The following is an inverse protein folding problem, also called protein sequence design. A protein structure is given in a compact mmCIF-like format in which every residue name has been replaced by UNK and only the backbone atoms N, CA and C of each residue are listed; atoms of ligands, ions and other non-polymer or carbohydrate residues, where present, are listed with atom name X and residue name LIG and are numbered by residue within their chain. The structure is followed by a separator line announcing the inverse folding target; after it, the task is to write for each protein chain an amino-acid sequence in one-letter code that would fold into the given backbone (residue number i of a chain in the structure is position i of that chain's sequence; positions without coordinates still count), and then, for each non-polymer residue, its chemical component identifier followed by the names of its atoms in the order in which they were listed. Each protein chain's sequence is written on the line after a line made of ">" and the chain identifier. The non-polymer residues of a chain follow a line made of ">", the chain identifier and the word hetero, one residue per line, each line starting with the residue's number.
data_IF_853882418343
#
_entry.id   IF_853882418343
#
_cell.length_a   1.000
_cell.length_b   1.000
_cell.length_c   1.000
_cell.angle_alpha   90.00
_cell.angle_beta   90.00
_cell.angle_gamma   90.00
#
_symmetry.space_group_name_H-M   'P 1'
#
loop_
_entity.id
_entity.type
_entity.pdbx_description
1 polymer ?
#
# COMPACT_ATOMS: atom_id res chain seq x y z
N UNK A 1 11.75 8.10 25.66
CA UNK A 1 10.40 8.51 24.85
C UNK A 1 11.10 8.53 23.66
N UNK A 2 10.10 8.03 22.16
CA UNK A 2 10.39 8.55 21.32
C UNK A 2 9.53 7.30 19.89
N UNK A 3 8.74 5.90 20.52
CA UNK A 3 8.26 5.43 19.93
C UNK A 3 7.57 5.38 19.77
N UNK A 4 6.21 6.22 20.62
CA UNK A 4 5.01 7.32 20.39
C UNK A 4 5.23 8.04 19.22
N UNK A 5 6.31 8.58 19.33
CA UNK A 5 6.42 10.08 18.04
C UNK A 5 6.54 9.07 16.79
N UNK A 6 7.80 8.36 16.69
CA UNK A 6 7.88 7.36 15.68
C UNK A 6 6.36 6.41 15.09
N UNK A 7 5.48 6.35 15.89
CA UNK A 7 4.17 5.84 15.68
C UNK A 7 3.25 7.13 15.10
N UNK A 8 3.41 8.09 16.25
CA UNK A 8 2.73 9.56 15.27
C UNK A 8 3.42 10.04 13.90
N UNK A 9 4.29 9.69 13.67
CA UNK A 9 5.38 10.31 12.00
C UNK A 9 4.74 9.34 11.34
N UNK A 10 4.99 7.67 11.51
CA UNK A 10 4.51 6.81 10.83
C UNK A 10 2.53 7.19 10.25
N UNK A 11 2.32 8.01 11.00
CA UNK A 11 0.75 7.94 10.94
C UNK A 11 0.21 9.33 9.89
N UNK A 12 1.13 10.39 9.31
CA UNK A 12 1.21 11.53 8.42
C UNK A 12 2.13 11.25 7.17
N UNK A 13 1.45 10.58 6.65
CA UNK A 13 2.36 9.26 5.67
C UNK A 13 2.31 10.71 4.26
N UNK A 14 3.06 11.89 4.05
CA UNK A 14 3.17 12.77 3.37
C UNK A 14 4.29 13.42 3.67
N UNK A 15 5.43 12.64 2.84
CA UNK A 15 6.87 13.10 3.05
C UNK A 15 7.37 14.32 2.82
N UNK A 16 7.03 15.68 3.43
CA UNK A 16 7.16 16.78 3.37
C UNK A 16 9.07 17.20 2.77
N UNK A 17 9.93 16.46 3.56
CA UNK A 17 11.29 16.44 3.20
C UNK A 17 11.87 15.67 1.88
N UNK A 18 10.94 14.98 1.65
CA UNK A 18 10.85 14.28 -0.10
C UNK A 18 10.14 14.97 -0.84
N UNK A 19 8.76 15.50 -0.93
CA UNK A 19 8.42 16.78 -1.76
C UNK A 19 9.57 18.04 -2.02
N UNK A 20 9.94 18.55 -0.55
CA UNK A 20 10.71 19.39 -0.93
C UNK A 20 12.10 19.37 -1.54
N UNK A 21 12.55 18.40 -1.15
CA UNK A 21 13.98 18.15 -2.13
C UNK A 21 14.04 17.85 -3.58
N UNK A 22 12.75 17.24 -3.71
CA UNK A 22 11.99 16.59 -5.30
C UNK A 22 12.12 18.20 -6.32
N UNK A 23 11.56 19.00 -5.47
CA UNK A 23 11.02 20.36 -6.17
C UNK A 23 11.83 21.28 -6.15
N UNK A 24 12.90 21.24 -5.17
CA UNK A 24 13.67 22.37 -4.93
C UNK A 24 13.79 23.29 -3.89
N UNK A 25 12.11 22.63 -3.09
CA UNK A 25 11.70 23.99 -2.51
C UNK A 25 12.03 23.74 -0.74
N UNK A 26 11.79 24.70 0.39
CA UNK A 26 12.70 24.46 1.42
C UNK A 26 11.37 23.91 1.97
N UNK A 27 10.99 23.13 3.63
CA UNK A 27 10.00 22.38 3.76
C UNK A 27 9.02 22.94 4.19
N UNK A 28 9.38 24.17 5.22
CA UNK A 28 8.22 25.03 5.00
C UNK A 28 7.49 25.68 4.03
N UNK A 29 8.36 25.86 2.61
CA UNK A 29 8.05 26.10 1.01
C UNK A 29 7.20 24.83 0.55
N UNK A 30 7.21 23.77 0.84
CA UNK A 30 6.43 22.73 0.71
C UNK A 30 4.89 22.63 1.34
N UNK A 31 5.02 22.82 2.62
CA UNK A 31 3.84 22.67 3.74
C UNK A 31 2.92 23.90 3.08
N UNK A 32 3.52 25.13 3.00
CA UNK A 32 2.48 25.97 2.45
C UNK A 32 2.13 26.06 1.25
N UNK A 33 2.64 25.26 0.20
CA UNK A 33 2.25 24.64 -0.95
C UNK A 33 1.26 23.87 -0.63
N UNK A 34 1.33 22.58 -0.12
CA UNK A 34 0.22 21.66 0.00
C UNK A 34 -1.10 22.17 1.11
N UNK A 35 -0.81 22.90 1.88
CA UNK A 35 -1.61 23.55 2.43
C UNK A 35 -2.46 24.56 1.31
N UNK A 36 -2.09 25.08 0.41
CA UNK A 36 -2.67 26.11 -0.76
C UNK A 36 -3.67 25.00 -1.45
N UNK A 37 -2.88 23.70 -1.80
CA UNK A 37 -3.57 23.17 -2.82
C UNK A 37 -4.59 22.00 -2.02
N UNK A 38 -4.66 21.64 -1.08
CA UNK A 38 -5.56 20.72 -0.06
C UNK A 38 -7.04 21.42 -0.60
N UNK A 39 -7.28 22.25 -0.23
CA UNK A 39 -8.53 22.77 -0.39
C UNK A 39 -9.30 22.51 -1.10
N UNK A 40 -8.43 23.08 -2.54
CA UNK A 40 -8.88 23.23 -3.91
C UNK A 40 -8.74 20.82 -4.31
N UNK A 41 -7.88 20.83 -3.96
CA UNK A 41 -8.09 19.16 -3.69
C UNK A 41 -9.20 18.28 -3.43
N UNK A 42 -9.16 18.60 -1.91
CA UNK A 42 -10.54 17.62 -1.23
C UNK A 42 -12.11 18.34 -2.23
N UNK A 43 -11.67 19.72 -2.41
CA UNK A 43 -12.99 20.01 -3.14
C UNK A 43 -13.51 19.08 -4.68
N UNK A 44 -12.75 19.38 -5.12
CA UNK A 44 -12.27 18.43 -6.45
C UNK A 44 -12.91 16.77 -5.81
N UNK A 45 -12.50 16.23 -5.16
CA UNK A 45 -12.32 15.18 -4.28
C UNK A 45 -14.12 14.68 -3.67
N UNK A 46 -14.26 15.80 -3.31
CA UNK A 46 -16.31 15.92 -3.00
C UNK A 46 -17.23 16.01 -3.70
N UNK A 47 -16.64 17.06 -4.95
CA UNK A 47 -17.78 16.80 -5.72
C UNK A 47 -17.58 15.45 -6.74
N UNK A 48 -16.35 14.66 -7.09
CA UNK A 48 -16.27 13.48 -7.67
C UNK A 48 -17.59 12.55 -6.91
N UNK A 49 -17.14 12.50 -5.28
CA UNK A 49 -17.92 11.81 -4.48
C UNK A 49 -19.85 12.16 -4.75
N UNK A 50 -19.95 13.26 -4.59
CA UNK A 50 -21.50 13.38 -5.13
C UNK A 50 -21.84 13.60 -6.54
N UNK A 51 -20.90 12.97 -7.16
CA UNK A 51 -21.24 12.52 -8.68
C UNK A 51 -20.93 10.90 -8.85
N UNK A 52 -20.63 10.34 -7.75
CA UNK A 52 -21.02 8.74 -7.73
C UNK A 52 -19.23 8.31 -8.34
N UNK A 53 -18.55 9.33 -8.50
CA UNK A 53 -17.05 8.78 -9.34
C UNK A 53 -15.97 8.48 -8.59
N UNK A 54 -16.16 8.06 -7.25
CA UNK A 54 -15.28 7.20 -6.19
C UNK A 54 -14.61 6.22 -6.62
N UNK A 55 -15.61 5.10 -6.82
CA UNK A 55 -15.00 4.02 -7.50
C UNK A 55 -14.08 4.32 -8.68
N UNK A 56 -14.14 5.13 -9.35
CA UNK A 56 -13.41 5.34 -10.71
C UNK A 56 -11.77 5.84 -10.21
N UNK A 57 -12.40 6.73 -9.16
CA UNK A 57 -11.13 7.32 -8.75
C UNK A 57 -10.09 6.48 -7.64
N UNK A 58 -10.85 5.31 -7.40
CA UNK A 58 -10.45 4.38 -6.22
C UNK A 58 -9.76 3.13 -7.20
N UNK A 59 -10.18 2.89 -8.48
CA UNK A 59 -9.41 1.87 -9.39
C UNK A 59 -8.15 2.79 -10.13
N UNK A 60 -8.62 3.87 -10.37
CA UNK A 60 -6.86 4.79 -10.61
C UNK A 60 -5.86 4.52 -10.09
N UNK A 61 -6.58 5.04 -8.27
CA UNK A 61 -5.66 5.20 -7.65
C UNK A 61 -4.77 4.02 -7.43
N UNK A 62 -5.48 2.54 -6.91
CA UNK A 62 -4.87 1.44 -7.27
C UNK A 62 -3.93 1.43 -8.27
N UNK A 63 -3.95 1.44 -9.38
CA UNK A 63 -3.45 1.20 -10.52
C UNK A 63 -2.09 2.15 -10.64
N UNK A 64 -2.35 3.17 -10.17
CA UNK A 64 -0.71 4.35 -10.10
C UNK A 64 0.23 3.82 -9.12
N UNK A 65 -0.21 2.92 -8.33
CA UNK A 65 0.63 1.84 -7.13
C UNK A 65 1.51 2.79 -6.13
N UNK A 66 2.39 2.47 -5.41
CA UNK A 66 3.93 2.88 -5.08
C UNK A 66 4.80 2.88 -6.31
N UNK A 67 5.34 3.87 -6.50
CA UNK A 67 5.00 5.35 -6.00
C UNK A 67 3.91 6.05 -5.99
N UNK A 68 3.12 6.85 -5.34
CA UNK A 68 1.89 7.34 -5.98
C UNK A 68 2.40 9.33 -6.11
N UNK A 69 3.54 9.65 -6.72
CA UNK A 69 4.36 10.29 -7.11
C UNK A 69 4.33 10.52 -8.39
N UNK A 70 3.89 9.45 -9.27
CA UNK A 70 4.08 9.67 -10.49
C UNK A 70 3.30 10.82 -11.56
N UNK A 71 3.39 11.69 -12.00
CA UNK A 71 2.92 12.87 -12.97
C UNK A 71 2.15 12.06 -13.96
N UNK A 72 1.80 10.81 -14.06
CA UNK A 72 0.86 10.68 -15.36
C UNK A 72 -0.32 10.10 -14.81
N UNK A 73 0.06 9.37 -13.83
CA UNK A 73 -0.85 8.90 -12.78
C UNK A 73 -1.65 9.68 -12.03
N UNK A 74 -0.99 10.75 -11.21
CA UNK A 74 -1.43 12.06 -10.99
C UNK A 74 -2.34 12.86 -11.66
N UNK A 75 -1.84 12.82 -12.81
CA UNK A 75 -2.23 13.96 -13.51
C UNK A 75 -3.83 13.06 -14.37
N UNK A 76 -4.08 12.13 -14.53
CA UNK A 76 -5.44 10.88 -14.63
C UNK A 76 -6.23 11.41 -13.65
N UNK A 77 -5.78 11.27 -12.13
CA UNK A 77 -6.66 11.44 -11.54
C UNK A 77 -7.05 13.03 -11.13
N UNK A 78 -6.51 14.06 -11.72
CA UNK A 78 -6.98 15.43 -12.21
C UNK A 78 -8.14 15.45 -12.96
N UNK A 79 -7.86 14.69 -13.88
CA UNK A 79 -8.41 14.91 -14.93
C UNK A 79 -9.58 14.33 -14.18
N UNK A 80 -10.09 13.23 -13.36
CA UNK A 80 -11.17 12.56 -12.35
C UNK A 80 -11.72 13.30 -11.53
N UNK A 81 -11.01 14.53 -10.88
CA UNK A 81 -11.59 15.07 -9.76
C UNK A 81 -12.01 16.94 -10.52
N UNK A 82 -11.09 17.07 -11.18
CA UNK A 82 -11.19 18.70 -11.72
C UNK A 82 -12.01 18.59 -12.89
N UNK A 83 -12.09 17.65 -13.60
CA UNK A 83 -12.93 17.54 -14.64
C UNK A 83 -12.00 18.16 -16.22
N UNK A 84 -11.04 19.06 -16.08
CA UNK A 84 -10.80 19.52 -16.67
C UNK A 84 -8.82 20.04 -16.57
N UNK A 85 -8.03 19.90 -17.24
CA UNK A 85 -6.66 20.34 -17.08
C UNK A 85 -6.63 22.04 -16.87
N UNK A 86 -7.83 22.35 -17.22
CA UNK A 86 -7.85 24.34 -17.52
C UNK A 86 -7.82 24.41 -15.76
N UNK A 87 -8.83 24.04 -14.96
CA UNK A 87 -9.02 23.61 -13.47
C UNK A 87 -8.01 23.68 -12.55
N UNK A 88 -7.35 22.30 -13.40
CA UNK A 88 -5.88 22.04 -12.41
C UNK A 88 -5.20 22.86 -12.53
N UNK A 89 -4.71 23.36 -13.88
CA UNK A 89 -3.80 24.73 -13.99
C UNK A 89 -4.46 26.53 -13.17
N UNK A 90 -5.73 26.19 -13.64
CA UNK A 90 -5.81 27.52 -12.37
C UNK A 90 -5.88 27.20 -10.74
N UNK A 91 -6.11 26.19 -10.20
CA UNK A 91 -5.60 25.87 -9.21
C UNK A 91 -4.42 26.24 -9.00
N UNK A 92 -3.07 25.76 -9.36
CA UNK A 92 -1.97 26.44 -9.29
C UNK A 92 -1.57 27.33 -9.23
N UNK A 93 -2.22 28.20 -10.53
CA UNK A 93 -1.78 29.60 -10.39
C UNK A 93 -2.14 30.11 -9.33
N UNK A 94 -3.59 29.61 -8.76
CA UNK A 94 -3.92 30.49 -7.85
C UNK A 94 -3.08 30.29 -6.60
N UNK A 95 -2.67 28.89 -6.09
CA UNK A 95 -1.41 28.80 -5.14
C UNK A 95 -0.33 29.79 -5.46
N UNK A 96 0.18 29.57 -6.36
CA UNK A 96 1.20 30.23 -6.94
C UNK A 96 1.13 32.11 -6.27
N UNK A 97 0.07 32.70 -6.34
CA UNK A 97 -0.23 33.91 -6.20
C UNK A 97 -0.47 34.17 -4.90
N UNK A 98 -1.40 32.94 -3.76
CA UNK A 98 -0.95 33.32 -2.50
C UNK A 98 0.27 33.04 -1.71
N UNK A 99 1.05 31.81 -2.30
CA UNK A 99 2.00 31.52 -1.44
C UNK A 99 3.39 32.10 -1.95
N UNK A 100 3.61 32.38 -3.11
CA UNK A 100 5.08 33.29 -3.72
C UNK A 100 5.90 32.44 -4.42
N UNK A 101 5.19 30.67 -4.53
CA UNK A 101 6.10 29.50 -5.11
C UNK A 101 5.83 29.94 -6.87
N UNK A 102 6.52 29.44 -7.30
CA UNK A 102 6.56 29.53 -8.92
C UNK A 102 4.97 28.90 -9.19
N UNK A 103 4.54 29.14 -10.46
CA UNK A 103 3.53 28.68 -11.26
C UNK A 103 4.03 27.15 -11.49
N UNK A 104 5.30 26.81 -12.36
CA UNK A 104 5.64 26.08 -12.98
C UNK A 104 5.97 25.00 -12.22
N UNK A 105 6.34 25.24 -10.24
CA UNK A 105 6.55 23.99 -9.52
C UNK A 105 5.48 23.59 -8.74
N UNK A 106 4.65 24.50 -8.77
CA UNK A 106 2.75 24.24 -8.14
C UNK A 106 2.50 23.39 -9.59
N UNK A 107 2.88 23.86 -10.41
CA UNK A 107 1.66 23.19 -11.55
C UNK A 107 2.43 21.29 -11.45
N UNK A 108 3.46 21.53 -11.50
CA UNK A 108 3.84 20.00 -11.15
C UNK A 108 3.95 19.30 -10.17
N UNK A 109 3.83 19.95 -8.99
CA UNK A 109 3.51 19.37 -7.65
C UNK A 109 2.07 18.84 -7.53
N UNK A 110 0.96 19.80 -8.28
CA UNK A 110 -0.02 19.64 -8.24
C UNK A 110 -1.04 18.20 -8.16
N UNK A 111 -0.22 17.23 -9.48
CA UNK A 111 -0.47 15.91 -10.04
C UNK A 111 0.07 15.02 -8.72
N UNK A 112 0.86 15.26 -7.74
CA UNK A 112 1.82 14.50 -6.75
C UNK A 112 0.71 14.50 -5.86
N UNK A 113 0.64 15.68 -5.28
CA UNK A 113 -0.44 15.95 -4.05
C UNK A 113 -2.05 15.29 -4.23
N UNK A 114 -2.61 15.52 -5.93
CA UNK A 114 -3.53 14.77 -6.15
C UNK A 114 -4.07 13.42 -5.99
N UNK A 115 -2.24 12.64 -6.64
CA UNK A 115 -1.85 10.94 -6.77
C UNK A 115 -2.02 10.64 -5.05
N UNK A 116 -1.63 11.68 -4.01
CA UNK A 116 -1.33 10.86 -2.83
C UNK A 116 -2.71 10.93 -1.93
N UNK A 117 -3.55 12.24 -2.10
CA UNK A 117 -5.00 12.53 -1.55
C UNK A 117 -6.17 11.34 -2.49
N UNK A 118 -5.44 10.88 -3.56
CA UNK A 118 -6.17 9.90 -4.04
C UNK A 118 -6.32 8.62 -3.89
N UNK A 119 -4.69 8.24 -3.56
CA UNK A 119 -3.98 7.05 -2.80
C UNK A 119 -4.76 6.90 -1.77
N UNK A 120 -5.02 7.96 -0.64
CA UNK A 120 -5.53 7.85 0.82
C UNK A 120 -6.96 7.67 0.50
N UNK A 121 -7.79 8.04 -0.31
CA UNK A 121 -9.00 7.74 -0.32
C UNK A 121 -9.35 5.94 -0.76
N UNK A 122 -8.60 6.01 -1.61
CA UNK A 122 -8.24 4.46 -2.34
C UNK A 122 -7.79 3.64 -1.40
N UNK A 123 -7.24 3.93 -0.27
CA UNK A 123 -6.73 3.16 1.03
C UNK A 123 -7.87 2.75 1.90
N UNK A 124 -8.37 3.98 2.20
CA UNK A 124 -10.15 4.02 3.03
C UNK A 124 -10.79 3.59 1.96
N UNK A 125 -11.46 3.85 0.98
CA UNK A 125 -12.23 2.64 0.31
C UNK A 125 -12.05 1.38 -0.51
N UNK A 126 -10.82 0.72 -0.60
CA UNK A 126 -10.49 -0.43 -0.98
C UNK A 126 -9.83 -1.03 -0.02
N UNK A 127 -9.94 -0.89 1.44
CA UNK A 127 -9.01 -1.05 2.84
C UNK A 127 -9.82 -2.09 3.31
N UNK A 128 -10.81 -2.82 2.67
CA UNK A 128 -11.82 -4.00 3.18
C UNK A 128 -11.34 -5.07 2.72
N UNK A 129 -11.09 -5.97 3.00
CA UNK A 129 -10.50 -7.92 3.33
C UNK A 129 -9.64 -7.59 2.47
N UNK A 130 -9.42 -7.72 1.13
CA UNK A 130 -8.25 -7.55 0.26
C UNK A 130 -7.24 -6.84 0.40
N UNK A 131 -7.66 -5.63 0.73
CA UNK A 131 -6.00 -4.55 0.53
C UNK A 131 -5.75 -4.61 1.71
N UNK A 132 -5.91 -5.35 2.80
CA UNK A 132 -5.04 -6.01 3.97
C UNK A 132 -4.33 -6.74 3.60
N UNK A 133 -4.77 -8.05 2.99
CA UNK A 133 -4.05 -8.95 2.27
C UNK A 133 -3.04 -8.60 1.44
N UNK A 134 -3.15 -8.01 0.02
CA UNK A 134 -1.96 -7.42 -0.82
C UNK A 134 -1.35 -6.71 -0.45
N UNK A 135 -1.65 -5.13 0.68
CA UNK A 135 -0.62 -4.58 1.18
C UNK A 135 -0.10 -4.81 2.25
N UNK A 136 -0.57 -5.88 2.98
CA UNK A 136 0.68 -6.96 3.92
C UNK A 136 1.89 -7.82 3.88
N UNK A 137 1.52 -8.32 2.71
CA UNK A 137 2.12 -9.58 1.85
C UNK A 137 3.30 -8.31 0.62
N UNK A 138 2.87 -7.61 0.37
CA UNK A 138 3.70 -6.51 -0.52
C UNK A 138 4.09 -5.77 0.30
N UNK A 139 3.34 -5.51 1.43
CA UNK A 139 4.66 -4.03 2.33
C UNK A 139 5.32 -4.98 2.60
N UNK A 140 5.36 -6.02 3.03
CA UNK A 140 6.39 -6.89 3.64
C UNK A 140 7.20 -7.51 2.72
N UNK A 141 6.91 -7.42 1.58
CA UNK A 141 7.90 -7.64 0.35
C UNK A 141 8.78 -6.71 -0.36
N UNK A 142 8.33 -5.47 -0.05
CA UNK A 142 8.69 -3.86 -0.78
C UNK A 142 8.84 -3.02 0.38
N UNK A 143 8.81 -3.37 1.56
CA UNK A 143 8.84 -2.57 2.87
C UNK A 143 10.23 -3.18 3.55
N UNK A 144 10.80 -4.89 3.34
CA UNK A 144 11.46 -5.36 4.25
C UNK A 144 12.49 -5.98 2.86
N UNK A 145 13.33 -5.11 2.72
CA UNK A 145 14.08 -4.96 2.06
C UNK A 145 15.75 -4.56 2.09
N UNK A 146 16.66 -4.98 2.61
CA UNK A 146 17.90 -4.99 3.23
C UNK A 146 18.44 -3.40 3.97
N UNK A 147 18.83 -3.76 5.47
CA UNK A 147 19.91 -3.56 5.77
C UNK A 147 20.64 -4.64 6.55
N UNK A 148 21.26 -5.82 6.18
CA UNK A 148 22.61 -5.82 5.95
C UNK A 148 23.30 -5.92 7.45
N UNK A 149 23.68 -7.03 7.90
CA UNK A 149 24.97 -7.79 8.51
C UNK A 149 25.26 -7.02 9.69
N UNK A 150 25.25 -8.21 10.98
CA UNK A 150 26.65 -8.25 11.77
C UNK A 150 26.61 -9.67 11.64
N UNK A 151 28.21 -10.40 11.23
CA UNK A 151 28.43 -11.15 10.86
C UNK A 151 28.86 -12.41 11.86
N UNK A 152 28.39 -14.16 11.39
CA UNK A 152 29.84 -14.63 11.82
C UNK A 152 29.01 -16.13 10.91
N UNK A 153 30.31 -16.74 9.91
CA UNK A 153 30.34 -17.57 9.84
C UNK A 153 29.67 -18.50 8.51
N UNK A 154 29.42 -18.74 7.13
CA UNK A 154 30.74 -19.14 6.44
C UNK A 154 30.79 -20.55 6.10
N UNK A 155 30.08 -20.39 4.63
CA UNK A 155 30.70 -21.86 4.42
C UNK A 155 29.79 -22.76 3.81
N UNK A 156 30.24 -23.57 2.21
CA UNK A 156 29.93 -24.93 1.92
C UNK A 156 28.28 -25.25 1.86
N UNK A 157 28.00 -25.97 0.56
CA UNK A 157 28.30 -25.94 -0.30
C UNK A 157 28.80 -27.29 -0.27
N UNK A 158 27.67 -28.46 -0.95
CA UNK A 158 27.89 -29.43 -0.57
C UNK A 158 27.34 -30.64 0.56
N UNK A 159 28.01 -29.89 1.75
CA UNK A 159 27.71 -30.66 3.46
C UNK A 159 26.29 -30.86 3.68
N UNK A 160 25.54 -29.80 2.96
CA UNK A 160 23.90 -29.47 3.84
C UNK A 160 23.20 -31.16 2.90
N UNK A 161 23.54 -31.12 2.00
CA UNK A 161 23.23 -32.40 1.19
C UNK A 161 23.51 -33.80 1.63
N UNK A 162 24.76 -33.90 1.69
CA UNK A 162 25.71 -35.29 2.53
C UNK A 162 25.48 -35.26 3.86
N UNK A 163 25.10 -33.95 4.62
CA UNK A 163 24.36 -34.10 5.85
C UNK A 163 22.75 -34.81 6.41
N UNK A 164 22.18 -34.71 5.09
CA UNK A 164 20.44 -34.62 5.07
C UNK A 164 20.68 -36.59 4.89
N UNK A 165 21.24 -36.77 3.96
CA UNK A 165 21.45 -38.33 2.86
C UNK A 165 22.38 -38.91 4.01
N UNK A 166 23.67 -38.71 4.51
CA UNK A 166 24.39 -39.64 5.95
C UNK A 166 23.69 -39.56 6.98
N UNK A 167 23.14 -38.48 7.31
CA UNK A 167 22.55 -38.58 8.70
C UNK A 167 21.26 -39.68 8.61
N UNK A 168 20.79 -39.95 7.36
CA UNK A 168 19.41 -40.45 7.20
C UNK A 168 19.81 -42.34 7.92
N UNK A 169 20.02 -42.58 8.62
CA UNK A 169 20.02 -43.86 9.15
C UNK A 169 19.82 -44.10 10.64
N UNK A 170 18.58 -43.75 11.45
CA UNK A 170 18.45 -43.98 13.12
C UNK A 170 16.99 -42.89 13.28
N UNK A 171 16.25 -43.86 13.39
CA UNK A 171 14.96 -42.69 13.61
C UNK A 171 13.85 -42.71 12.89
N UNK A 172 12.70 -43.72 13.40
CA UNK A 172 11.40 -43.50 12.52
C UNK A 172 10.98 -42.68 12.59
N UNK A 173 10.02 -42.10 11.09
CA UNK A 173 8.65 -41.21 11.61
C UNK A 173 8.25 -39.74 11.33
N UNK A 174 7.67 -39.86 10.40
CA UNK A 174 6.68 -38.95 9.79
C UNK A 174 7.68 -36.94 9.56
N UNK A 175 7.44 -36.77 9.10
CA UNK A 175 6.23 -35.50 7.97
C UNK A 175 5.81 -34.54 8.59
N UNK A 176 6.10 -33.68 8.42
CA UNK A 176 5.48 -32.25 8.51
C UNK A 176 4.10 -32.48 9.28
N UNK A 177 4.23 -31.68 10.41
CA UNK A 177 2.85 -31.50 11.43
C UNK A 177 2.95 -30.31 11.64
N UNK A 178 1.90 -29.15 10.57
CA UNK A 178 1.94 -28.06 11.31
C UNK A 178 0.26 -27.16 10.41
N UNK A 179 0.46 -27.38 9.12
CA UNK A 179 -0.62 -26.74 9.02
C UNK A 179 -0.88 -27.83 7.50
N UNK A 180 0.03 -28.93 6.79
CA UNK A 180 -0.78 -29.88 6.17
C UNK A 180 -1.85 -30.88 6.76
N UNK A 181 -1.33 -31.57 7.83
CA UNK A 181 -2.32 -32.27 8.75
C UNK A 181 -3.83 -31.70 9.61
N UNK A 182 -3.80 -30.29 9.53
CA UNK A 182 -5.19 -29.42 9.42
C UNK A 182 -6.12 -29.72 8.49
N UNK A 183 -5.54 -29.92 7.78
CA UNK A 183 -5.81 -29.65 6.25
C UNK A 183 -6.64 -31.13 6.20
N UNK A 184 -5.96 -31.99 6.34
CA UNK A 184 -6.28 -33.60 5.78
C UNK A 184 -7.53 -34.15 7.06
N UNK A 185 -7.49 -33.34 8.06
CA UNK A 185 -8.62 -34.02 9.38
C UNK A 185 -9.79 -33.47 9.54
N UNK A 186 -9.97 -31.91 8.18
CA UNK A 186 -10.68 -31.30 7.74
C UNK A 186 -11.57 -31.35 6.56
N UNK A 187 -10.89 -32.34 5.70
CA UNK A 187 -11.56 -33.13 4.91
C UNK A 187 -11.66 -34.64 5.15
N UNK A 188 -12.48 -35.14 6.00
CA UNK A 188 -12.72 -36.11 6.52
C UNK A 188 -13.11 -37.11 5.84
N UNK A 189 -14.02 -36.53 4.74
CA UNK A 189 -14.45 -38.13 3.98
C UNK A 189 -13.85 -37.51 2.06
N UNK A 190 -13.47 -36.57 2.18
CA UNK A 190 -12.46 -36.64 0.84
C UNK A 190 -13.28 -35.98 -0.48
N UNK A 191 -13.89 -35.53 -0.53
CA UNK A 191 -14.72 -34.79 -0.89
C UNK A 191 -13.90 -33.02 -1.70
N UNK A 192 -13.51 -32.55 -0.57
CA UNK A 192 -12.56 -31.67 -1.09
C UNK A 192 -13.49 -30.17 -0.90
N UNK A 193 -14.17 -30.35 0.01
CA UNK A 193 -14.86 -28.89 0.80
C UNK A 193 -15.14 -29.18 2.30
N UNK A 194 -14.38 -28.64 3.44
CA UNK A 194 -14.23 -28.48 4.50
C UNK A 194 -15.30 -28.03 4.83
N UNK A 195 -15.95 -27.31 4.59
CA UNK A 195 -17.12 -26.68 5.19
C UNK A 195 -18.85 -27.48 5.54
N UNK A 196 -18.59 -28.63 4.18
CA UNK A 196 -19.73 -29.10 4.26
C UNK A 196 -19.35 -30.41 6.02
N UNK A 197 -18.25 -30.56 5.84
CA UNK A 197 -17.90 -31.56 7.23
C UNK A 197 -18.45 -30.44 8.66
N UNK A 198 -17.92 -29.40 8.62
CA UNK A 198 -17.91 -28.80 9.79
C UNK A 198 -19.67 -28.34 10.59
N UNK A 199 -20.39 -28.38 8.84
CA UNK A 199 -21.73 -28.22 9.40
C UNK A 199 -22.49 -29.30 9.67
N UNK A 200 -22.19 -30.31 8.90
CA UNK A 200 -22.63 -32.05 9.35
C UNK A 200 -22.94 -31.96 11.02
N UNK A 201 -21.24 -31.61 11.30
CA UNK A 201 -21.09 -31.93 12.40
C UNK A 201 -21.89 -31.17 13.38
N UNK A 202 -22.30 -29.99 13.00
CA UNK A 202 -23.10 -29.17 13.71
C UNK A 202 -24.06 -29.33 13.47
N UNK A 203 -25.09 -29.97 12.60
CA UNK A 203 -26.65 -29.88 12.68
C UNK A 203 -26.82 -31.24 12.66
N UNK A 204 -25.80 -32.56 13.12
CA UNK A 204 -26.19 -33.55 13.76
C UNK A 204 -27.41 -34.66 12.90
N UNK A 205 -27.11 -34.39 11.62
CA UNK A 205 -27.80 -35.73 11.12
C UNK A 205 -27.11 -36.95 10.68
N UNK A 206 -27.16 -38.00 12.01
CA UNK A 206 -26.64 -39.31 11.51
C UNK A 206 -27.61 -39.90 10.56
N UNK A 207 -27.65 -41.12 9.08
CA UNK A 207 -28.05 -41.77 8.79
C UNK A 207 -27.16 -43.35 9.95
#
# INVERSE_FOLDING_TARGET
>A
MDIARELLNQSDNIDMGALASRFGLSEEQADVAVSALLPAVLGGVKKTEQAGGLDQLSSLAGQIGAPALDADGGNAVLGQIFGSKEVSRAVATNASAQTGISDVVLKAMLPVVAGLVAQQVAKRMGGGMLGGLAGGVLGSLLGGGAAQASAASADGGLGGLLGGLLGGAGGAGAQAGGLGGLASMLDADGDGNPLDDILGQVTGQKQ
#
